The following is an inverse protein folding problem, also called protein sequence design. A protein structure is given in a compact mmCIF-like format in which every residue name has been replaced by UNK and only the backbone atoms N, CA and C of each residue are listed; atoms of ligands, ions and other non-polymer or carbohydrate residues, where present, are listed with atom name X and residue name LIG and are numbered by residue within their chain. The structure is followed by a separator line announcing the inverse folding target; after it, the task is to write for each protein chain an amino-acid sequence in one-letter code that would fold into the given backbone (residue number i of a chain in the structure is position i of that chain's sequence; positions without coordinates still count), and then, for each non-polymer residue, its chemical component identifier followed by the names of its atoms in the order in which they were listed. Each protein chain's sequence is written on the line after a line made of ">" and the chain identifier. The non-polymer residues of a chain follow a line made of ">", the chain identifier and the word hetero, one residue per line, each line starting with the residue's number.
data_IF_700693330089
#
_entry.id   IF_700693330089
#
_cell.length_a   1.000
_cell.length_b   1.000
_cell.length_c   1.000
_cell.angle_alpha   90.00
_cell.angle_beta   90.00
_cell.angle_gamma   90.00
#
_symmetry.space_group_name_H-M   'P 1'
#
loop_
_entity.id
_entity.type
_entity.pdbx_description
1 polymer ?
#
# COMPACT_ATOMS: atom_id res chain seq x y z
N UNK A 1 40.72 2.03 22.62
CA UNK A 1 39.47 1.79 22.99
C UNK A 1 38.07 2.24 22.20
N UNK A 2 37.69 1.69 21.53
CA UNK A 2 36.33 2.40 21.04
C UNK A 2 35.43 2.94 22.12
N UNK A 3 35.05 4.36 21.66
CA UNK A 3 33.97 5.02 22.55
C UNK A 3 32.78 4.49 22.08
N UNK A 4 32.17 3.78 23.10
CA UNK A 4 30.33 3.27 23.03
C UNK A 4 29.74 4.26 22.71
N UNK A 5 30.00 5.82 22.97
CA UNK A 5 29.46 6.58 22.56
C UNK A 5 29.25 7.40 21.33
N UNK A 6 30.21 7.11 21.03
CA UNK A 6 30.25 7.22 19.31
C UNK A 6 29.33 6.28 18.81
N UNK A 7 29.55 4.93 18.58
CA UNK A 7 28.70 3.89 18.15
C UNK A 7 27.47 4.32 18.47
N UNK A 8 26.82 4.17 19.98
CA UNK A 8 25.65 4.81 19.96
C UNK A 8 24.57 5.80 19.45
N UNK A 9 25.99 6.69 19.13
CA UNK A 9 25.07 8.15 18.34
C UNK A 9 25.37 7.92 16.77
N UNK A 10 26.14 6.91 16.34
CA UNK A 10 25.97 6.58 14.71
C UNK A 10 24.83 5.97 14.53
N UNK A 11 24.63 4.30 15.47
CA UNK A 11 23.39 4.11 15.44
C UNK A 11 22.27 4.32 15.96
N UNK A 12 22.27 5.17 16.50
CA UNK A 12 20.67 5.89 17.13
C UNK A 12 20.62 7.39 16.36
N UNK A 13 20.85 6.84 14.90
CA UNK A 13 20.11 7.94 14.04
C UNK A 13 18.53 8.31 13.99
N UNK A 14 17.91 9.15 14.19
CA UNK A 14 16.73 9.52 14.39
C UNK A 14 15.71 8.72 13.36
N UNK A 15 16.30 8.37 12.18
CA UNK A 15 15.49 7.66 11.71
C UNK A 15 15.70 6.13 11.87
N UNK A 16 16.57 5.93 12.78
CA UNK A 16 16.71 4.12 12.98
C UNK A 16 15.32 3.61 14.39
N UNK A 17 15.05 4.90 15.02
CA UNK A 17 14.22 4.28 16.40
C UNK A 17 12.71 3.69 15.53
N UNK A 18 12.04 4.25 15.10
CA UNK A 18 11.13 4.27 13.99
C UNK A 18 11.16 2.96 12.92
N UNK A 19 12.20 2.79 12.43
CA UNK A 19 12.83 1.71 10.94
C UNK A 19 11.87 0.88 11.19
N UNK A 20 11.97 -0.28 12.12
CA UNK A 20 11.49 -1.43 12.40
C UNK A 20 10.35 -1.64 11.67
N UNK A 21 8.82 -0.52 12.40
CA UNK A 21 8.13 -0.58 11.96
C UNK A 21 7.50 -0.20 10.40
N UNK A 22 8.60 0.69 10.01
CA UNK A 22 8.12 0.69 8.65
C UNK A 22 8.75 -0.08 7.72
N UNK A 23 9.89 -0.55 7.99
CA UNK A 23 10.50 -2.06 7.35
C UNK A 23 9.17 -3.03 7.33
N UNK A 24 8.64 -3.48 8.51
CA UNK A 24 7.64 -4.43 8.30
C UNK A 24 6.38 -4.02 7.83
N UNK A 25 5.91 -2.66 8.12
CA UNK A 25 4.92 -2.68 6.78
C UNK A 25 5.32 -2.03 5.40
N UNK A 26 6.48 -2.23 4.73
CA UNK A 26 7.22 -2.44 3.55
C UNK A 26 7.35 -3.79 3.06
N UNK A 27 7.65 -4.60 3.88
CA UNK A 27 7.81 -6.24 3.90
C UNK A 27 6.21 -6.95 3.53
N UNK A 28 4.94 -6.04 4.52
CA UNK A 28 3.56 -6.61 4.31
C UNK A 28 3.52 -6.11 2.63
N UNK A 29 3.74 -4.73 2.30
CA UNK A 29 3.38 -4.53 1.20
C UNK A 29 3.83 -5.11 -0.05
N UNK A 30 5.10 -5.45 0.05
CA UNK A 30 6.23 -6.00 -0.99
C UNK A 30 5.71 -7.57 -1.23
N UNK A 31 5.82 -8.29 -0.05
CA UNK A 31 5.51 -9.89 0.02
C UNK A 31 4.02 -10.70 0.68
N UNK A 32 4.30 -9.53 1.52
CA UNK A 32 2.75 -10.14 2.62
C UNK A 32 1.58 -10.25 2.04
N UNK A 33 0.94 -9.23 1.51
CA UNK A 33 -0.20 -8.90 0.72
C UNK A 33 0.21 -10.02 -0.61
N UNK A 34 0.37 -10.15 -1.39
CA UNK A 34 0.80 -11.20 -2.11
C UNK A 34 0.70 -12.41 -2.00
N UNK A 35 1.39 -12.98 -0.97
CA UNK A 35 1.41 -14.23 0.09
C UNK A 35 0.48 -14.58 0.03
N UNK A 36 -0.82 -14.06 1.03
CA UNK A 36 -2.27 -14.29 1.13
C UNK A 36 -3.09 -14.69 0.04
N UNK A 37 -2.94 -13.47 -0.70
CA UNK A 37 -3.40 -13.77 -2.34
C UNK A 37 -3.57 -15.07 -3.15
N UNK A 38 -1.98 -15.82 -3.09
CA UNK A 38 -1.60 -16.91 -3.36
C UNK A 38 -1.42 -17.82 -2.81
N UNK A 39 -2.14 -18.08 -1.53
CA UNK A 39 -2.98 -18.90 -0.41
C UNK A 39 -4.30 -19.32 -0.55
N UNK A 40 -4.74 -18.15 -0.62
CA UNK A 40 -6.32 -17.91 -1.04
C UNK A 40 -6.62 -18.74 -2.86
N UNK A 41 -5.82 -18.03 -3.73
CA UNK A 41 -5.56 -18.51 -5.03
C UNK A 41 -7.21 -18.69 -5.77
N UNK A 42 -8.20 -18.97 -5.88
CA UNK A 42 -9.36 -19.22 -6.27
C UNK A 42 -10.71 -18.84 -5.74
N UNK A 43 -11.61 -18.28 -5.91
CA UNK A 43 -13.19 -17.60 -5.14
C UNK A 43 -13.76 -18.86 -6.72
N UNK A 44 -15.01 -19.89 -5.47
CA UNK A 44 -15.64 -20.52 -5.91
C UNK A 44 -17.03 -19.64 -6.14
N UNK A 45 -17.93 -19.67 -7.17
CA UNK A 45 -18.77 -19.71 -7.47
C UNK A 45 -19.78 -20.73 -7.66
N UNK A 46 -21.33 -20.39 -6.96
CA UNK A 46 -22.26 -21.13 -7.59
C UNK A 46 -22.45 -21.36 -8.93
N UNK A 47 -22.14 -21.48 -9.53
CA UNK A 47 -21.95 -21.48 -11.30
C UNK A 47 -21.36 -23.03 -11.27
N UNK A 48 -21.76 -24.18 -11.79
CA UNK A 48 -20.88 -25.41 -12.12
C UNK A 48 -19.74 -25.23 -13.17
N UNK A 49 -18.53 -25.58 -12.63
CA UNK A 49 -17.74 -25.32 -13.45
C UNK A 49 -16.55 -23.98 -13.26
N UNK A 50 -17.37 -23.00 -12.62
CA UNK A 50 -17.17 -21.51 -13.11
C UNK A 50 -16.37 -21.11 -11.70
N UNK A 51 -15.23 -20.77 -11.43
CA UNK A 51 -14.22 -19.93 -10.27
C UNK A 51 -13.77 -18.56 -11.01
N UNK A 52 -13.40 -17.85 -10.08
CA UNK A 52 -12.48 -16.99 -10.47
C UNK A 52 -10.99 -17.17 -9.80
N UNK A 53 -10.20 -16.82 -10.27
CA UNK A 53 -8.89 -17.14 -10.53
C UNK A 53 -7.87 -15.83 -9.97
N UNK A 54 -7.61 -15.66 -8.77
CA UNK A 54 -6.59 -14.62 -8.23
C UNK A 54 -5.33 -14.51 -8.85
N UNK A 55 -4.83 -13.31 -9.22
CA UNK A 55 -3.58 -12.90 -9.95
C UNK A 55 -3.27 -11.90 -8.92
N UNK A 56 -1.97 -10.68 -9.79
CA UNK A 56 -1.38 -9.80 -8.52
C UNK A 56 -1.94 -8.93 -8.10
N UNK A 57 -1.92 -8.78 -6.73
CA UNK A 57 -2.15 -7.32 -6.36
C UNK A 57 -1.13 -6.03 -6.25
N UNK A 58 -2.21 -5.34 -6.44
CA UNK A 58 -1.22 -3.94 -6.61
C UNK A 58 -1.68 -2.92 -5.64
N UNK A 59 -0.98 -2.32 -5.15
CA UNK A 59 -1.38 -1.26 -3.93
C UNK A 59 -0.86 0.16 -4.80
N UNK A 60 -1.49 1.41 -4.51
CA UNK A 60 -1.66 2.66 -5.42
C UNK A 60 -0.53 3.46 -3.96
N UNK A 61 -0.91 4.77 -4.69
CA UNK A 61 -0.44 5.86 -3.62
C UNK A 61 -1.67 6.41 -3.38
N UNK A 62 -1.79 7.05 -1.81
CA UNK A 62 -2.66 7.62 -1.15
C UNK A 62 -3.31 8.58 -1.83
N UNK A 63 -4.78 8.33 -2.11
CA UNK A 63 -5.54 9.90 -2.45
C UNK A 63 -6.90 9.89 -2.13
N UNK A 64 -7.19 10.73 -2.53
CA UNK A 64 -8.82 11.56 -2.03
C UNK A 64 -9.77 11.63 -3.55
N UNK A 65 -10.64 11.02 -2.95
CA UNK A 65 -11.88 11.08 -4.12
C UNK A 65 -13.01 11.65 -3.59
N UNK A 66 -13.06 12.94 -4.30
CA UNK A 66 -14.03 14.13 -4.19
C UNK A 66 -15.58 13.81 -4.37
N UNK A 67 -16.53 14.97 -4.04
CA UNK A 67 -17.48 14.45 -4.19
C UNK A 67 -18.18 14.71 -6.10
N UNK A 68 -17.66 14.94 -6.35
CA UNK A 68 -17.42 15.26 -8.13
C UNK A 68 -16.78 14.16 -8.81
N UNK A 69 -16.32 13.26 -8.09
CA UNK A 69 -15.51 11.73 -8.71
C UNK A 69 -14.07 12.05 -8.95
N UNK A 70 -13.18 13.38 -8.81
CA UNK A 70 -12.33 13.74 -9.18
C UNK A 70 -11.40 13.29 -8.01
N UNK A 71 -10.12 12.30 -8.55
CA UNK A 71 -9.02 11.65 -7.51
C UNK A 71 -7.63 12.17 -7.70
N UNK A 72 -7.34 13.07 -6.22
CA UNK A 72 -6.28 13.59 -5.77
C UNK A 72 -5.69 13.15 -5.14
N UNK A 73 -3.98 13.20 -5.07
CA UNK A 73 -2.76 13.56 -4.55
C UNK A 73 -3.16 13.60 -2.91
N UNK A 74 -3.69 12.76 -2.09
CA UNK A 74 -3.75 12.99 -0.29
C UNK A 74 -2.66 12.96 0.18
N UNK A 75 -1.91 14.11 0.88
CA UNK A 75 -1.26 14.51 1.73
C UNK A 75 -1.62 14.01 3.40
N UNK A 76 -0.60 13.47 4.12
CA UNK A 76 -0.90 13.41 5.38
C UNK A 76 -1.11 14.59 6.30
N UNK A 77 -0.79 16.01 6.20
CA UNK A 77 -1.42 17.07 6.77
C UNK A 77 -2.55 17.47 6.41
N UNK A 78 -3.24 17.33 4.79
CA UNK A 78 -4.22 17.33 4.35
C UNK A 78 -5.27 16.45 5.12
N UNK A 79 -5.04 14.96 5.05
CA UNK A 79 -5.88 14.23 5.77
C UNK A 79 -6.27 14.47 7.12
N UNK A 80 -5.36 14.59 8.28
CA UNK A 80 -5.58 15.28 9.22
C UNK A 80 -5.74 16.63 9.64
N UNK A 81 -5.90 17.45 9.12
CA UNK A 81 -7.38 18.82 8.64
C UNK A 81 -8.53 18.28 7.95
N UNK A 82 -8.34 17.13 7.33
CA UNK A 82 -9.85 17.01 6.96
C UNK A 82 -10.71 16.32 7.65
N UNK A 83 -10.14 15.39 8.35
CA UNK A 83 -10.84 13.91 9.23
C UNK A 83 -10.72 13.26 8.49
N UNK A 84 -9.99 12.81 7.13
CA UNK A 84 -10.21 11.69 6.79
C UNK A 84 -9.16 11.05 6.42
N UNK A 85 -8.89 9.27 6.01
CA UNK A 85 -7.93 8.47 5.97
C UNK A 85 -7.58 8.57 4.74
N UNK A 86 -6.07 8.54 5.43
CA UNK A 86 -4.82 8.76 4.31
C UNK A 86 -4.91 7.11 4.06
N UNK A 87 -5.49 7.03 3.00
CA UNK A 87 -5.48 5.59 1.90
C UNK A 87 -5.16 5.50 0.77
N UNK A 88 -4.70 3.71 0.31
CA UNK A 88 -4.68 4.06 -0.91
C UNK A 88 -4.92 2.95 -1.67
N UNK A 89 -5.36 3.03 -2.97
CA UNK A 89 -6.29 1.99 -3.72
C UNK A 89 -5.29 0.87 -3.94
N UNK A 90 -6.37 -0.54 -3.64
CA UNK A 90 -5.92 -2.00 -4.04
C UNK A 90 -7.12 -2.25 -5.23
N UNK A 91 -5.76 -2.70 -6.12
CA UNK A 91 -6.30 -2.87 -7.24
C UNK A 91 -6.07 -4.63 -7.31
N UNK A 92 -6.48 -5.89 -7.91
CA UNK A 92 -6.34 -7.19 -7.81
C UNK A 92 -6.66 -7.72 -9.22
N UNK A 93 -5.75 -8.47 -9.95
CA UNK A 93 -6.04 -8.91 -10.89
C UNK A 93 -6.83 -9.96 -10.86
N UNK A 94 -7.92 -10.54 -11.60
CA UNK A 94 -8.79 -11.16 -11.69
C UNK A 94 -9.31 -11.98 -13.22
N UNK A 95 -9.82 -13.31 -13.21
CA UNK A 95 -9.47 -14.18 -14.33
C UNK A 95 -10.51 -14.98 -13.91
N UNK A 96 -11.14 -14.91 -14.80
CA UNK A 96 -12.49 -16.01 -15.16
C UNK A 96 -12.72 -17.10 -15.44
N UNK A 97 -12.85 -17.98 -14.94
CA UNK A 97 -12.55 -19.62 -15.38
C UNK A 97 -13.98 -20.01 -15.35
N UNK A 98 -14.44 -20.47 -16.67
CA UNK A 98 -15.18 -21.35 -16.97
C UNK A 98 -15.41 -22.75 -17.65
N UNK A 99 -16.14 -23.58 -17.91
CA UNK A 99 -15.94 -24.91 -18.96
C UNK A 99 -15.90 -24.07 -20.42
N UNK A 100 -16.38 -23.05 -20.58
CA UNK A 100 -16.40 -22.10 -22.03
C UNK A 100 -15.01 -21.71 -22.44
N UNK A 101 -14.01 -21.74 -21.42
CA UNK A 101 -12.53 -21.16 -21.85
C UNK A 101 -12.37 -20.23 -20.34
N UNK A 102 -11.33 -20.00 -20.60
CA UNK A 102 -10.49 -18.63 -19.47
C UNK A 102 -11.00 -17.20 -20.23
N UNK A 103 -11.46 -16.61 -19.15
CA UNK A 103 -11.33 -14.96 -20.22
C UNK A 103 -10.07 -14.26 -19.69
N UNK A 104 -10.18 -12.97 -20.55
CA UNK A 104 -8.64 -12.09 -20.25
C UNK A 104 -9.10 -12.10 -18.84
N UNK A 105 -7.92 -11.28 -18.05
CA UNK A 105 -7.48 -11.01 -16.77
C UNK A 105 -7.87 -9.58 -16.71
N UNK A 106 -8.49 -9.07 -15.46
CA UNK A 106 -9.38 -8.08 -15.29
C UNK A 106 -8.35 -7.49 -14.42
N UNK A 107 -8.21 -6.43 -14.11
CA UNK A 107 -8.03 -5.95 -12.37
C UNK A 107 -9.28 -4.90 -12.25
N UNK A 108 -9.60 -5.42 -11.03
CA UNK A 108 -10.79 -4.85 -10.10
C UNK A 108 -10.37 -4.04 -9.29
N UNK A 109 -10.66 -3.25 -8.56
CA UNK A 109 -10.57 -2.21 -7.20
C UNK A 109 -11.42 -3.19 -6.08
N UNK A 110 -10.61 -4.07 -5.41
CA UNK A 110 -10.63 -4.48 -4.05
C UNK A 110 -11.08 -3.52 -2.91
N UNK A 111 -10.66 -2.44 -2.71
CA UNK A 111 -10.81 -1.57 -1.68
C UNK A 111 -9.66 -0.60 -1.41
N UNK A 112 -9.27 -0.08 0.19
CA UNK A 112 -8.62 0.83 0.04
C UNK A 112 -7.69 0.12 1.24
N UNK A 113 -6.31 1.17 1.13
CA UNK A 113 -5.47 0.02 2.42
C UNK A 113 -4.87 1.56 3.19
N UNK A 114 -5.26 1.45 4.32
CA UNK A 114 -4.50 2.81 5.06
C UNK A 114 -2.67 2.76 5.37
N UNK A 115 -1.97 4.08 4.89
CA UNK A 115 -0.78 4.06 4.45
C UNK A 115 -0.02 4.48 5.63
N UNK A 116 0.97 3.94 6.03
CA UNK A 116 1.88 4.23 7.05
C UNK A 116 2.63 5.13 7.02
N UNK A 117 2.84 6.26 7.20
CA UNK A 117 3.90 8.10 6.99
C UNK A 117 5.15 7.09 7.03
N UNK A 118 6.03 8.10 6.15
CA UNK A 118 7.18 6.75 5.76
C UNK A 118 7.48 5.87 5.33
N UNK A 119 6.50 4.82 4.82
CA UNK A 119 6.35 3.83 3.90
C UNK A 119 6.73 3.66 2.51
N UNK A 120 7.28 2.82 1.64
CA UNK A 120 7.51 3.17 0.44
C UNK A 120 6.79 3.74 -0.78
N UNK A 121 5.11 3.79 -0.13
CA UNK A 121 3.86 3.93 -1.16
C UNK A 121 3.53 5.49 -0.94
N UNK A 122 3.96 5.99 0.59
CA UNK A 122 3.66 7.17 1.10
C UNK A 122 4.24 8.55 -0.13
N UNK A 123 3.34 9.35 0.12
CA UNK A 123 3.81 10.43 -0.72
C UNK A 123 4.68 11.42 -0.26
N UNK A 124 4.91 11.46 0.60
CA UNK A 124 5.83 12.30 1.47
C UNK A 124 7.69 11.50 0.91
N UNK A 125 7.20 10.84 1.09
CA UNK A 125 8.80 9.40 0.69
C UNK A 125 9.45 10.44 -0.38
N UNK A 126 10.87 10.61 -0.65
CA UNK A 126 11.30 11.55 -1.67
C UNK A 126 11.19 13.14 -1.85
N UNK A 127 10.56 13.68 -0.83
CA UNK A 127 10.28 15.00 -1.19
C UNK A 127 11.59 15.62 -0.16
N UNK A 128 11.94 16.49 -0.70
CA UNK A 128 13.32 17.80 -0.22
C UNK A 128 12.16 18.05 1.27
N UNK A 129 13.46 18.48 2.30
CA UNK A 129 12.88 19.22 3.31
C UNK A 129 11.92 20.41 3.48
N UNK A 130 12.38 21.14 2.65
CA UNK A 130 11.89 22.62 1.74
C UNK A 130 9.82 21.79 1.82
N UNK A 131 9.64 21.03 0.44
CA UNK A 131 8.72 20.34 -0.14
C UNK A 131 8.13 20.22 1.68
N UNK A 132 8.34 19.53 1.92
CA UNK A 132 7.52 18.87 3.55
C UNK A 132 7.33 20.03 5.02
N UNK A 133 7.95 21.44 4.16
CA UNK A 133 7.83 22.31 5.20
C UNK A 133 6.65 23.42 4.41
N UNK A 134 6.56 23.34 3.49
CA UNK A 134 5.64 23.81 2.48
C UNK A 134 4.29 22.99 2.45
N UNK A 135 4.62 21.35 2.48
CA UNK A 135 2.92 20.70 2.48
C UNK A 135 2.24 20.65 4.11
N UNK A 136 3.42 21.27 5.37
CA UNK A 136 2.90 21.33 6.72
C UNK A 136 3.13 19.56 7.19
#
# INVERSE_FOLDING_TARGET
>A
MLDRRVLSRAYFTSEKIVRHHVESFNDFLEYGLQKVIDEQRIIETDIEGTYVRLGKIRVGHPVVREADGAVDKLYPTEARLRNITYSAPLSLGMTIISPEGEKEEKEAAIGSMPMMIWSKKCNIVGLTQKEMVELG
#
